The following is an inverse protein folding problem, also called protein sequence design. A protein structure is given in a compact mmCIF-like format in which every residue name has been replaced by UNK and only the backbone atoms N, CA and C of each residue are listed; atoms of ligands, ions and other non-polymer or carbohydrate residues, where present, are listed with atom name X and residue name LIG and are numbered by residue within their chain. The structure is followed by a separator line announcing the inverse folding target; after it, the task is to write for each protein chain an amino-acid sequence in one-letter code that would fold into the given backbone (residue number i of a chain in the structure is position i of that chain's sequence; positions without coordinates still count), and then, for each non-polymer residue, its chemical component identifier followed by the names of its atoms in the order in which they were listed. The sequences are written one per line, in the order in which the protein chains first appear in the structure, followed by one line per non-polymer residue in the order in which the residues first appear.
data_IF_625893262785
#
_entry.id   IF_625893262785
#
_cell.length_a   1.000
_cell.length_b   1.000
_cell.length_c   1.000
_cell.angle_alpha   90.00
_cell.angle_beta   90.00
_cell.angle_gamma   90.00
#
_symmetry.space_group_name_H-M   'P 1'
#
loop_
_entity.id
_entity.type
_entity.pdbx_description
1 polymer ?
#
# COMPACT_ATOMS: atom_id res chain seq x y z
N UNK A 1 -3.55 -16.06 22.62
CA UNK A 1 -2.55 -15.25 22.38
C UNK A 1 -2.56 -14.24 23.31
N UNK A 2 -0.87 -13.37 23.23
CA UNK A 2 -0.45 -12.69 24.22
C UNK A 2 -0.42 -11.26 23.79
N UNK A 3 -0.61 -9.94 25.20
CA UNK A 3 -1.18 -8.71 24.12
C UNK A 3 0.78 -8.62 23.19
N UNK A 4 1.50 -8.71 23.77
CA UNK A 4 2.47 -8.64 23.00
C UNK A 4 3.13 -9.70 21.79
N UNK A 5 2.40 -10.32 21.43
CA UNK A 5 2.35 -11.07 20.21
C UNK A 5 1.32 -9.97 19.00
N UNK A 6 0.32 -9.64 19.81
CA UNK A 6 -1.12 -8.45 18.70
C UNK A 6 -0.07 -7.80 18.67
N UNK A 7 0.52 -6.62 19.73
CA UNK A 7 0.96 -5.48 19.28
C UNK A 7 2.18 -5.65 17.91
N UNK A 8 3.11 -6.70 18.19
CA UNK A 8 4.19 -7.48 17.02
C UNK A 8 3.13 -7.27 15.32
N UNK A 9 2.11 -7.74 15.37
CA UNK A 9 1.37 -7.93 13.98
C UNK A 9 0.79 -6.41 13.90
N UNK A 10 0.21 -5.92 14.88
CA UNK A 10 0.06 -4.09 14.43
C UNK A 10 1.09 -3.84 13.81
N UNK A 11 2.63 -3.92 14.50
CA UNK A 11 3.74 -3.09 13.85
C UNK A 11 4.58 -3.97 12.52
N UNK A 12 3.99 -5.21 11.99
CA UNK A 12 4.09 -5.37 10.91
C UNK A 12 3.65 -5.12 10.05
N UNK A 13 2.03 -4.98 10.34
CA UNK A 13 0.81 -4.55 8.90
C UNK A 13 1.55 -3.12 8.69
N UNK A 14 1.77 -2.50 10.09
CA UNK A 14 2.06 -0.96 9.73
C UNK A 14 3.52 -0.94 8.92
N UNK A 15 4.65 -1.38 9.21
CA UNK A 15 6.06 -1.53 8.48
C UNK A 15 5.63 -1.86 7.01
N UNK A 16 4.55 -3.22 6.65
CA UNK A 16 3.97 -3.32 5.18
C UNK A 16 3.62 -2.45 4.64
N UNK A 17 2.77 -1.25 5.28
CA UNK A 17 2.14 -0.35 4.98
C UNK A 17 3.50 0.63 4.09
N UNK A 18 4.03 0.61 5.37
CA UNK A 18 5.51 1.72 5.54
C UNK A 18 6.24 1.59 3.66
N UNK A 19 6.56 0.31 3.72
CA UNK A 19 7.35 -0.19 2.60
C UNK A 19 6.65 -0.22 1.43
N UNK A 20 5.80 -0.31 1.24
CA UNK A 20 4.84 -0.28 0.12
C UNK A 20 4.73 1.44 -0.68
N UNK A 21 4.55 2.08 0.40
CA UNK A 21 4.57 3.40 -0.10
C UNK A 21 5.91 3.93 -0.53
N UNK A 22 6.78 3.06 0.49
CA UNK A 22 8.59 4.37 -0.16
C UNK A 22 8.74 3.35 -1.50
N UNK A 23 8.39 2.02 -1.92
CA UNK A 23 8.70 1.19 -2.75
C UNK A 23 7.40 2.08 -3.85
N UNK A 24 6.57 2.77 -4.18
CA UNK A 24 5.93 3.60 -4.95
C UNK A 24 6.09 4.76 -5.02
N UNK A 25 6.73 5.43 -4.24
CA UNK A 25 7.59 7.38 -4.26
C UNK A 25 8.72 6.80 -4.65
N UNK A 26 9.47 5.67 -4.43
CA UNK A 26 11.12 5.52 -4.99
C UNK A 26 10.94 4.72 -6.46
N UNK A 27 9.98 4.13 -7.29
CA UNK A 27 9.67 4.17 -8.19
C UNK A 27 9.19 5.80 -9.33
N UNK A 28 8.35 6.60 -8.91
CA UNK A 28 8.17 7.62 -8.89
C UNK A 28 9.10 8.47 -9.13
N UNK A 29 9.76 8.49 -7.85
CA UNK A 29 11.50 9.54 -8.15
C UNK A 29 12.60 9.15 -9.19
N UNK A 30 12.64 7.85 -9.57
CA UNK A 30 13.49 6.79 -10.66
C UNK A 30 12.95 7.54 -12.33
N UNK A 31 11.56 7.28 -12.31
CA UNK A 31 11.20 7.38 -13.38
C UNK A 31 11.36 9.55 -13.85
N UNK A 32 11.11 10.27 -12.29
CA UNK A 32 11.58 11.01 -12.74
C UNK A 32 12.59 12.35 -12.60
N UNK A 33 13.99 11.22 -12.27
CA UNK A 33 15.61 11.67 -12.13
C UNK A 33 16.16 10.83 -13.20
N UNK A 34 15.47 9.70 -13.82
CA UNK A 34 16.46 9.74 -15.24
C UNK A 34 15.63 9.47 -16.46
N UNK A 35 14.54 9.88 -16.50
CA UNK A 35 13.80 10.13 -17.57
C UNK A 35 13.48 11.47 -17.79
N UNK A 36 14.61 12.23 -18.32
CA UNK A 36 14.14 13.78 -18.98
C UNK A 36 13.15 13.63 -20.25
N UNK A 37 11.82 13.04 -19.74
CA UNK A 37 10.86 13.10 -20.85
C UNK A 37 9.89 14.18 -20.20
N UNK A 38 9.24 14.47 -21.60
CA UNK A 38 7.90 15.41 -20.75
C UNK A 38 6.85 14.49 -20.31
N UNK A 39 7.12 13.08 -20.78
CA UNK A 39 6.19 12.33 -20.26
C UNK A 39 6.50 11.51 -18.96
N UNK A 40 7.91 11.73 -18.52
CA UNK A 40 8.26 10.71 -17.48
C UNK A 40 7.43 11.06 -16.48
N UNK A 41 6.43 12.29 -16.22
CA UNK A 41 5.93 12.53 -14.70
C UNK A 41 4.84 11.86 -14.85
N UNK A 42 3.82 11.24 -15.89
CA UNK A 42 3.05 10.55 -16.33
C UNK A 42 3.21 9.23 -16.23
N UNK A 43 4.47 8.79 -17.14
CA UNK A 43 5.06 7.30 -16.62
C UNK A 43 5.43 6.71 -15.31
N UNK A 44 6.10 7.81 -14.54
CA UNK A 44 6.17 7.45 -13.21
C UNK A 44 5.07 7.68 -12.23
N UNK A 45 4.08 8.30 -12.47
CA UNK A 45 2.84 8.40 -11.88
C UNK A 45 2.17 7.30 -12.11
N UNK A 46 2.13 6.57 -13.02
CA UNK A 46 1.41 5.50 -13.43
C UNK A 46 2.12 3.78 -13.14
N UNK A 47 3.75 4.17 -12.69
CA UNK A 47 4.66 2.76 -12.88
C UNK A 47 4.46 2.86 -11.49
N UNK A 48 4.70 4.21 -10.58
CA UNK A 48 4.47 4.34 -8.99
C UNK A 48 3.47 4.14 -8.33
N UNK A 49 2.05 4.46 -8.87
CA UNK A 49 0.93 3.76 -9.05
C UNK A 49 0.53 2.15 -8.88
N UNK A 50 0.39 1.26 -10.25
CA UNK A 50 0.92 0.28 -10.38
C UNK A 50 1.96 -0.39 -9.28
N UNK A 51 2.76 -0.52 -9.21
CA UNK A 51 3.76 -0.97 -8.17
C UNK A 51 3.19 -0.12 -6.42
N UNK A 52 2.80 0.77 -6.54
CA UNK A 52 1.83 0.97 -5.29
C UNK A 52 0.40 0.19 -5.01
N UNK A 53 0.19 -0.66 -5.68
CA UNK A 53 -1.46 -1.35 -6.28
C UNK A 53 -0.97 -2.99 -5.87
N UNK A 54 0.14 -3.63 -6.71
CA UNK A 54 0.26 -4.85 -5.83
C UNK A 54 1.19 -4.23 -4.84
N UNK A 55 1.42 -3.16 -4.15
CA UNK A 55 2.19 -3.13 -3.17
C UNK A 55 1.06 -3.24 -2.21
N UNK A 56 -0.26 -2.21 -2.32
CA UNK A 56 -0.99 -1.82 -1.26
C UNK A 56 -1.64 -3.14 -0.69
N UNK A 57 -2.18 -4.42 -1.76
CA UNK A 57 -2.55 -5.66 -1.83
C UNK A 57 -1.75 -6.61 -0.42
N UNK A 58 -0.62 -6.58 -0.33
CA UNK A 58 0.09 -7.00 0.60
C UNK A 58 -0.12 -6.82 2.07
N UNK A 59 -0.46 -5.24 2.69
CA UNK A 59 -0.77 -5.06 3.83
C UNK A 59 -2.24 -5.25 4.05
N UNK A 60 -2.85 -4.73 2.92
CA UNK A 60 -4.55 -5.26 2.87
C UNK A 60 -4.95 -6.99 3.63
N UNK A 61 -4.30 -7.67 2.46
CA UNK A 61 -3.92 -9.42 2.70
C UNK A 61 -3.99 -9.61 4.40
N UNK A 62 -2.33 -8.80 4.18
CA UNK A 62 -2.09 -9.45 6.00
C UNK A 62 -2.98 -8.73 6.78
N UNK A 63 -3.53 -7.70 7.22
CA UNK A 63 -4.27 -6.70 8.04
C UNK A 63 -5.65 -7.21 8.44
N UNK A 64 -6.40 -7.97 6.74
CA UNK A 64 -7.54 -8.98 6.69
C UNK A 64 -7.11 -10.07 7.29
N UNK A 65 -6.43 -10.99 6.62
CA UNK A 65 -6.24 -12.08 7.54
C UNK A 65 -6.03 -12.45 9.08
N UNK A 66 -5.16 -11.29 9.46
CA UNK A 66 -4.82 -10.98 10.97
C UNK A 66 -6.09 -10.69 11.87
N UNK A 67 -7.30 -10.35 11.38
CA UNK A 67 -8.42 -9.35 11.49
C UNK A 67 -9.09 -11.11 11.69
N UNK A 68 -9.22 -11.48 11.03
CA UNK A 68 -10.22 -12.79 10.47
C UNK A 68 -9.66 -13.44 11.65
N UNK A 69 -8.59 -14.38 11.85
CA UNK A 69 -7.95 -15.24 12.32
C UNK A 69 -7.95 -14.94 13.35
N UNK A 70 -7.72 -13.33 14.27
CA UNK A 70 -7.42 -13.09 15.78
C UNK A 70 -8.88 -12.92 16.90
N UNK A 71 -9.73 -12.86 15.09
CA UNK A 71 -11.44 -11.97 15.80
C UNK A 71 -10.94 -10.64 16.52
N UNK A 72 -9.63 -9.99 16.14
CA UNK A 72 -9.12 -9.24 16.68
C UNK A 72 -10.19 -7.69 16.58
N UNK A 73 -10.35 -7.00 17.45
CA UNK A 73 -10.70 -5.23 17.75
C UNK A 73 -9.74 -4.45 17.63
N UNK A 74 -8.66 -4.87 16.89
CA UNK A 74 -7.77 -3.55 16.70
C UNK A 74 -8.12 -2.61 15.69
N UNK A 75 -8.21 -1.45 16.29
CA UNK A 75 -8.05 -0.50 15.61
C UNK A 75 -7.10 0.16 14.73
N UNK A 76 -6.03 -0.11 14.55
CA UNK A 76 -4.97 -0.04 14.10
C UNK A 76 -4.78 -0.98 12.78
N UNK A 77 -5.15 -2.31 13.20
CA UNK A 77 -5.28 -2.93 11.90
C UNK A 77 -6.62 -2.66 10.77
N UNK A 78 -7.65 -2.27 11.62
CA UNK A 78 -8.85 -1.77 10.59
C UNK A 78 -7.92 -0.56 9.67
N UNK A 79 -7.10 0.08 10.43
CA UNK A 79 -6.79 1.84 9.81
C UNK A 79 -5.74 1.38 8.60
N UNK A 80 -5.32 0.07 9.38
CA UNK A 80 -4.03 -0.48 7.71
C UNK A 80 -5.03 -0.96 6.54
N UNK A 81 -5.99 -1.92 6.91
CA UNK A 81 -6.65 -2.16 6.06
C UNK A 81 -7.78 -1.46 4.80
N UNK A 82 -8.13 -0.21 5.93
CA UNK A 82 -8.61 0.65 5.09
C UNK A 82 -7.93 1.64 3.98
N UNK A 83 -6.90 2.12 4.69
CA UNK A 83 -5.75 2.73 4.11
C UNK A 83 -5.60 2.23 2.98
N UNK A 84 -4.80 1.01 3.11
CA UNK A 84 -4.40 -0.18 2.08
C UNK A 84 -5.81 -0.63 0.73
N UNK A 85 -6.99 -0.36 0.86
CA UNK A 85 -7.87 -0.57 0.05
C UNK A 85 -8.56 0.89 -0.31
N UNK A 86 -8.44 1.82 0.19
CA UNK A 86 -8.29 3.37 -0.13
C UNK A 86 -7.65 3.30 -1.05
N UNK A 87 -6.53 3.31 -0.82
CA UNK A 87 -4.69 3.33 -1.96
C UNK A 87 -5.43 2.80 -3.47
N UNK A 88 -5.86 1.03 -2.92
CA UNK A 88 -6.09 0.25 -3.95
C UNK A 88 -7.35 0.67 -4.83
N UNK A 89 -8.37 1.44 -4.10
CA UNK A 89 -9.66 1.87 -5.30
C UNK A 89 -9.02 2.77 -6.15
N UNK A 90 -8.15 3.90 -4.66
CA UNK A 90 -8.10 5.85 -5.84
C UNK A 90 -6.78 5.49 -7.03
N UNK A 91 -6.00 4.29 -7.35
CA UNK A 91 -5.40 4.19 -8.21
C UNK A 91 -6.14 3.06 -8.84
N UNK A 92 -7.43 2.58 -8.80
CA UNK A 92 -7.64 1.95 -9.68
C UNK A 92 -9.08 2.41 -10.17
N UNK A 93 -9.16 3.61 -9.85
CA UNK A 93 -10.12 4.78 -10.36
C UNK A 93 -9.21 6.06 -11.28
N UNK A 94 -8.00 5.76 -10.85
CA UNK A 94 -7.28 6.77 -11.81
C UNK A 94 -6.82 5.59 -13.02
N UNK A 95 -6.81 4.25 -13.01
CA UNK A 95 -6.42 3.51 -14.14
C UNK A 95 -8.10 3.82 -15.20
N UNK A 96 -9.01 3.55 -14.64
CA UNK A 96 -10.08 2.95 -15.68
C UNK A 96 -10.61 4.42 -15.31
N UNK A 97 -10.36 5.28 -15.45
CA UNK A 97 -11.02 6.61 -16.06
C UNK A 97 -10.13 7.20 -16.76
N UNK A 98 -8.78 6.21 -17.25
CA UNK A 98 -7.69 6.39 -18.26
C UNK A 98 -7.58 5.12 -19.44
N UNK A 99 -8.35 4.70 -18.91
CA UNK A 99 -8.28 3.36 -20.14
C UNK A 99 -9.52 3.68 -21.48
#
# INVERSE_FOLDING_TARGET
MTSTEYKKCEDRAFYLLLGCIALGVFAFITEMVFIQSEWAPVVGLVKGLALGEIGALLPAVYSGFTLFRMKASSSMLKMVLVLSLCWFFAVAAVFVVNS
#
